data_IF_379719944599
#
_entry.id   IF_379719944599
#
_cell.length_a   1.000
_cell.length_b   1.000
_cell.length_c   1.000
_cell.angle_alpha   90.00
_cell.angle_beta   90.00
_cell.angle_gamma   90.00
#
_symmetry.space_group_name_H-M   'P 1'
#
loop_
_entity.id
_entity.type
_entity.pdbx_description
1 polymer ?
#
# COMPACT_ATOMS: atom_id res chain seq x y z
N UNK A 1 10.22 -14.30 -6.19
CA UNK A 1 10.76 -13.79 -4.66
C UNK A 1 11.27 -12.72 -4.75
N UNK A 2 10.99 -11.63 -5.74
CA UNK A 2 12.11 -10.33 -5.43
C UNK A 2 10.55 -9.19 -5.27
N UNK A 3 9.23 -9.51 -5.74
CA UNK A 3 7.64 -8.99 -6.13
C UNK A 3 7.50 -9.22 -4.63
N UNK A 4 7.64 -9.71 -3.40
CA UNK A 4 7.05 -10.16 -2.14
C UNK A 4 8.13 -9.69 -1.29
N UNK A 5 9.34 -9.34 -1.62
CA UNK A 5 10.36 -8.58 -0.57
C UNK A 5 10.13 -6.88 -0.97
N UNK A 6 9.76 -6.85 -1.95
CA UNK A 6 9.56 -5.49 -2.73
C UNK A 6 7.78 -5.08 -1.76
N UNK A 7 7.12 -5.89 -1.28
CA UNK A 7 5.83 -5.30 -1.31
C UNK A 7 5.76 -5.48 0.56
N UNK A 8 6.85 -6.34 1.29
CA UNK A 8 7.29 -6.67 2.55
C UNK A 8 8.07 -4.88 2.94
N UNK A 9 8.79 -4.21 2.06
CA UNK A 9 9.50 -3.53 2.28
C UNK A 9 8.68 -1.59 2.51
N UNK A 10 7.81 -2.17 1.32
CA UNK A 10 6.42 -0.96 0.91
C UNK A 10 5.67 -0.99 1.90
N UNK A 11 5.07 -2.38 2.64
CA UNK A 11 4.64 -2.68 4.20
C UNK A 11 5.12 -1.77 5.27
N UNK A 12 6.83 -1.99 5.47
CA UNK A 12 7.41 -1.69 6.75
C UNK A 12 7.40 -0.14 6.44
N UNK A 13 7.21 0.87 5.03
CA UNK A 13 6.93 1.88 4.89
C UNK A 13 6.02 2.65 5.22
N UNK A 14 4.92 1.96 4.90
CA UNK A 14 3.23 2.52 5.43
C UNK A 14 3.02 2.50 6.75
N UNK A 15 3.94 1.62 7.87
CA UNK A 15 3.58 1.05 8.82
C UNK A 15 4.24 2.42 9.74
N UNK A 16 5.65 2.86 8.44
CA UNK A 16 5.95 4.12 9.41
C UNK A 16 5.47 5.60 8.99
N UNK A 17 5.03 5.46 8.09
CA UNK A 17 3.81 6.56 7.98
C UNK A 17 2.92 6.46 8.68
N UNK A 18 2.84 5.30 9.23
CA UNK A 18 1.29 5.31 10.38
C UNK A 18 1.16 5.95 11.69
N UNK A 19 2.76 5.67 12.17
CA UNK A 19 3.49 6.16 13.23
C UNK A 19 3.44 7.30 13.54
N UNK A 20 3.83 7.94 12.41
CA UNK A 20 4.25 9.63 12.47
C UNK A 20 3.11 10.18 11.95
N UNK A 21 2.45 9.24 11.13
CA UNK A 21 0.95 10.31 11.58
C UNK A 21 0.09 10.43 12.61
N UNK A 22 -0.13 8.89 13.29
CA UNK A 22 -0.29 8.98 14.77
C UNK A 22 0.23 10.23 15.67
N UNK A 23 1.66 10.59 15.25
CA UNK A 23 1.99 11.40 16.61
C UNK A 23 1.86 12.60 16.27
N UNK A 24 2.03 12.79 14.89
CA UNK A 24 1.46 14.30 14.54
C UNK A 24 0.23 14.72 14.67
N UNK A 25 -1.02 13.91 14.84
CA UNK A 25 -2.30 14.14 15.16
C UNK A 25 -2.03 14.21 16.87
N UNK A 26 -1.55 13.46 17.38
CA UNK A 26 -2.03 13.67 18.94
C UNK A 26 -0.63 14.97 19.41
N UNK A 27 -0.23 15.75 18.23
CA UNK A 27 0.27 16.93 19.22
C UNK A 27 -0.37 17.91 19.14
N UNK A 28 -0.03 18.95 20.48
CA UNK A 28 -1.06 19.91 20.62
C UNK A 28 -1.26 20.70 19.83
N UNK A 29 -0.67 20.92 18.88
CA UNK A 29 -0.35 21.83 17.29
C UNK A 29 -0.21 20.94 16.00
N UNK A 30 -0.59 20.30 15.40
CA UNK A 30 -0.50 19.51 14.59
C UNK A 30 -0.52 20.24 13.54
N UNK A 31 0.83 20.14 12.67
CA UNK A 31 1.21 20.81 11.64
C UNK A 31 0.15 20.40 10.21
N UNK A 32 -0.74 20.84 9.85
CA UNK A 32 -2.01 20.05 9.02
C UNK A 32 -1.08 20.41 7.73
N UNK A 33 0.01 20.66 6.91
CA UNK A 33 0.86 20.73 5.20
C UNK A 33 1.63 19.71 5.93
N UNK A 34 1.42 19.53 6.96
CA UNK A 34 2.87 18.11 7.51
C UNK A 34 2.05 17.10 7.56
N UNK A 35 1.22 17.23 7.61
CA UNK A 35 -0.48 16.01 8.06
C UNK A 35 -0.56 15.57 6.79
N UNK A 36 -1.44 16.35 5.70
CA UNK A 36 -1.51 16.38 4.38
C UNK A 36 -1.01 15.45 3.39
N UNK A 37 0.85 16.09 3.98
CA UNK A 37 1.69 15.24 3.08
C UNK A 37 2.45 13.87 3.50
N UNK A 38 2.09 13.67 4.77
CA UNK A 38 1.98 12.32 5.02
C UNK A 38 0.99 11.36 4.69
N UNK A 39 -0.04 12.19 4.77
CA UNK A 39 -1.21 11.44 3.78
C UNK A 39 -1.33 10.70 2.50
N UNK A 40 -0.67 12.19 1.85
CA UNK A 40 -0.52 12.06 0.13
C UNK A 40 0.63 10.81 0.28
N UNK A 41 1.65 10.79 1.07
CA UNK A 41 2.45 9.62 0.76
C UNK A 41 2.40 8.40 1.66
N UNK A 42 1.21 8.29 2.52
CA UNK A 42 0.25 7.03 3.12
C UNK A 42 -0.18 6.26 1.58
N UNK A 43 -0.90 7.63 1.16
CA UNK A 43 -1.79 7.36 0.11
C UNK A 43 -0.84 6.19 -1.62
N UNK A 44 -0.17 7.13 -1.89
CA UNK A 44 1.11 6.32 -2.83
C UNK A 44 1.39 5.46 -2.39
N UNK A 45 1.96 5.18 -1.30
CA UNK A 45 2.30 3.74 -0.63
C UNK A 45 1.38 2.40 -0.83
N UNK A 46 0.55 2.94 -0.44
CA UNK A 46 -1.15 2.00 -0.61
C UNK A 46 -1.21 1.40 -2.25
N UNK A 47 -1.43 2.84 -2.82
CA UNK A 47 -1.65 2.19 -4.42
C UNK A 47 -0.39 1.78 -4.94
N UNK A 48 0.74 2.20 -4.28
CA UNK A 48 1.93 0.85 -5.49
C UNK A 48 1.75 -0.42 -4.66
N UNK A 49 1.18 -0.37 -3.25
CA UNK A 49 1.62 -1.93 -2.71
C UNK A 49 0.03 -2.37 -3.47
N UNK A 50 -0.97 -1.79 -3.73
CA UNK A 50 -2.08 -2.41 -4.57
C UNK A 50 -2.02 -3.12 -5.72
N UNK A 51 -0.84 -1.92 -6.68
CA UNK A 51 -0.55 -2.04 -8.05
C UNK A 51 0.34 -3.32 -8.12
N UNK A 52 1.21 -3.12 -6.91
CA UNK A 52 2.44 -4.40 -7.03
C UNK A 52 1.55 -6.32 -6.68
N UNK A 53 0.41 -5.81 -5.87
CA UNK A 53 -0.41 -6.83 -5.15
C UNK A 53 -1.23 -7.39 -6.59
N UNK A 54 -1.94 -6.57 -7.05
CA UNK A 54 -2.86 -6.97 -8.50
C UNK A 54 -1.54 -7.59 -9.57
N UNK A 55 -0.06 -6.81 -9.81
CA UNK A 55 0.68 -7.64 -10.95
C UNK A 55 0.53 -8.82 -10.72
N UNK A 56 0.99 -9.17 -8.71
CA UNK A 56 1.60 -10.55 -8.61
C UNK A 56 0.37 -10.83 -9.03
N UNK A 57 -0.92 -10.49 -8.75
CA UNK A 57 -1.96 -11.57 -8.91
C UNK A 57 -2.21 -11.92 -10.49
N UNK A 58 -1.54 -10.98 -11.55
CA UNK A 58 -1.71 -10.47 -12.96
C UNK A 58 -0.79 -12.06 -13.39
N UNK A 59 0.81 -12.18 -12.70
CA UNK A 59 1.31 -13.24 -13.14
C UNK A 59 1.16 -14.43 -12.90
N UNK A 60 -0.02 -14.85 -12.57
CA UNK A 60 -1.25 -16.32 -12.59
C UNK A 60 -1.90 -16.35 -13.78
N UNK A 61 -1.88 -15.40 -14.66
CA UNK A 61 -2.65 -15.40 -16.29
C UNK A 61 -1.88 -14.80 -17.55
N UNK A 62 -0.79 -15.74 -17.41
CA UNK A 62 -0.74 -16.77 -18.99
C UNK A 62 0.21 -17.70 -18.42
N UNK A 63 -0.42 -18.86 -18.91
CA UNK A 63 -0.56 -19.09 -20.74
C UNK A 63 -1.76 -19.74 -20.95
N UNK A 64 -3.05 -20.08 -20.38
CA UNK A 64 -4.00 -20.53 -20.06
C UNK A 64 -5.35 -20.17 -20.51
N UNK A 65 -5.86 -18.69 -20.55
CA UNK A 65 -6.55 -17.46 -20.75
C UNK A 65 -8.01 -17.93 -20.05
N UNK A 66 -7.94 -18.57 -18.55
CA UNK A 66 -9.40 -19.24 -18.22
C UNK A 66 -9.40 -18.07 -16.84
N UNK A 67 -10.57 -17.31 -16.89
CA UNK A 67 -11.07 -16.54 -15.58
C UNK A 67 -11.84 -17.01 -14.81
N UNK A 68 -11.10 -17.80 -13.28
CA UNK A 68 -12.20 -18.20 -12.11
C UNK A 68 -12.42 -16.75 -11.71
N UNK A 69 -13.40 -16.05 -12.26
CA UNK A 69 -14.40 -15.06 -10.89
C UNK A 69 -15.02 -15.56 -9.56
N UNK A 70 -14.36 -16.34 -8.88
CA UNK A 70 -15.01 -16.72 -7.56
C UNK A 70 -15.65 -15.42 -7.13
N UNK A 71 -16.55 -15.29 -7.68
CA UNK A 71 -18.44 -14.07 -6.81
C UNK A 71 -18.11 -15.04 -5.51
N UNK A 72 -17.58 -14.24 -4.40
CA UNK A 72 -18.34 -14.42 -3.07
C UNK A 72 -19.63 -14.29 -2.80
N UNK A 73 -20.41 -15.65 -2.63
CA UNK A 73 -21.70 -15.42 -2.66
C UNK A 73 -22.43 -15.08 -0.95
#
# INVERSE_FOLDING_TARGET
MALAQRIAALQKRHEWLDQILGQEMHHLYPDEIRLHQIKKSKLRVKDEIASLANMERKVMYDDSGEMEYRQAV
#
